data_IF_020585422974
#
_entry.id   IF_020585422974
#
_cell.length_a   1.000
_cell.length_b   1.000
_cell.length_c   1.000
_cell.angle_alpha   90.00
_cell.angle_beta   90.00
_cell.angle_gamma   90.00
#
_symmetry.space_group_name_H-M   'P 1'
#
loop_
_entity.id
_entity.type
_entity.pdbx_description
1 polymer ?
#
# COMPACT_ATOMS: atom_id res chain seq x y z
N UNK A 1 -2.50 3.24 -15.61
CA UNK A 1 -3.23 2.78 -14.77
C UNK A 1 -1.49 2.25 -13.94
N UNK A 2 -1.60 2.84 -13.16
CA UNK A 2 -0.28 2.90 -11.94
C UNK A 2 -0.56 2.24 -10.72
N UNK A 3 -1.89 2.23 -10.39
CA UNK A 3 -2.37 1.67 -9.07
C UNK A 3 -2.06 -0.18 -9.31
N UNK A 4 -2.75 -0.94 -10.07
CA UNK A 4 -2.49 -2.11 -10.30
C UNK A 4 -1.17 -2.67 -9.84
N UNK A 5 -0.10 -1.34 -11.09
CA UNK A 5 1.31 -2.13 -10.61
C UNK A 5 1.81 -2.26 -9.47
N UNK A 6 1.42 -1.41 -8.66
CA UNK A 6 2.26 -0.76 -7.29
C UNK A 6 1.50 -1.78 -6.12
N UNK A 7 0.12 -2.71 -6.72
CA UNK A 7 -0.62 -3.53 -5.41
C UNK A 7 0.74 -4.43 -5.98
N UNK A 8 0.43 -4.68 -7.02
CA UNK A 8 1.61 -6.48 -7.30
C UNK A 8 3.11 -6.07 -6.93
N UNK A 9 3.85 -5.03 -6.69
CA UNK A 9 4.88 -5.29 -6.04
C UNK A 9 4.40 -5.02 -4.86
N UNK A 10 3.73 -4.31 -4.33
CA UNK A 10 3.22 -4.40 -2.61
C UNK A 10 3.31 -5.82 -1.94
N UNK A 11 2.26 -6.44 -2.71
CA UNK A 11 1.95 -7.74 -2.45
C UNK A 11 2.69 -8.64 -2.81
N UNK A 12 3.75 -8.61 -3.59
CA UNK A 12 5.30 -9.42 -3.71
C UNK A 12 5.85 -9.43 -2.43
N UNK A 13 6.21 -8.24 -1.95
CA UNK A 13 6.80 -7.91 -1.57
C UNK A 13 6.39 -7.73 0.25
N UNK A 14 5.05 -8.33 0.59
CA UNK A 14 4.48 -8.85 1.59
C UNK A 14 5.37 -9.91 2.21
N UNK A 15 5.19 -9.86 3.45
CA UNK A 15 6.20 -11.15 4.12
C UNK A 15 4.98 -12.19 4.78
N UNK A 16 5.02 -13.17 4.57
CA UNK A 16 4.53 -13.86 5.40
C UNK A 16 3.67 -13.63 6.92
N UNK A 17 4.05 -12.59 7.71
CA UNK A 17 3.06 -12.12 9.06
C UNK A 17 2.28 -10.92 8.26
N UNK A 18 1.99 -11.03 6.85
CA UNK A 18 1.72 -9.73 6.71
C UNK A 18 2.26 -8.37 6.96
N UNK A 19 3.48 -7.83 7.22
CA UNK A 19 3.94 -6.96 7.48
C UNK A 19 4.70 -6.71 6.12
N UNK A 20 5.24 -5.45 6.02
CA UNK A 20 6.37 -4.75 5.00
C UNK A 20 7.66 -4.27 6.02
N UNK A 21 8.64 -4.86 5.34
CA UNK A 21 9.86 -3.99 5.88
C UNK A 21 10.79 -3.16 4.82
N UNK A 22 11.35 -1.96 5.35
CA UNK A 22 12.04 -1.21 4.85
C UNK A 22 13.33 -0.92 5.72
N UNK A 23 14.35 -0.31 5.12
CA UNK A 23 15.50 -0.07 5.56
C UNK A 23 15.33 1.08 6.99
N UNK A 24 14.07 1.59 7.18
CA UNK A 24 13.56 2.75 8.09
C UNK A 24 12.89 2.27 9.39
N UNK A 25 12.25 1.51 8.84
CA UNK A 25 11.27 0.67 10.12
C UNK A 25 10.08 0.12 9.23
N UNK A 26 10.20 -1.15 9.43
CA UNK A 26 8.85 -2.07 9.16
C UNK A 26 7.47 -1.44 9.82
N UNK A 27 7.34 -1.03 10.47
CA UNK A 27 5.92 -0.49 11.42
C UNK A 27 5.70 0.73 10.58
N UNK A 28 6.52 1.95 9.69
CA UNK A 28 6.15 2.94 8.84
C UNK A 28 6.32 1.95 7.23
N UNK A 29 6.55 1.33 6.59
CA UNK A 29 6.29 0.69 5.75
C UNK A 29 5.37 -0.26 5.39
N UNK A 30 4.58 -0.83 6.87
CA UNK A 30 3.44 -1.80 6.37
C UNK A 30 2.03 -0.29 6.75
N UNK A 31 2.06 0.63 7.41
CA UNK A 31 1.35 1.80 7.40
C UNK A 31 1.40 2.59 6.34
N UNK A 32 2.58 2.79 5.52
CA UNK A 32 2.02 3.12 3.96
C UNK A 32 1.83 2.24 2.81
N UNK A 33 2.05 1.17 2.81
CA UNK A 33 1.24 -0.05 2.43
C UNK A 33 0.26 -0.22 2.45
N UNK A 34 -0.41 -0.14 3.61
CA UNK A 34 -1.89 -0.18 4.11
C UNK A 34 -2.51 1.10 3.45
N UNK A 35 -2.22 1.99 3.08
CA UNK A 35 -2.61 3.62 2.88
C UNK A 35 -2.58 3.20 1.23
N UNK A 36 -1.52 2.74 0.45
CA UNK A 36 -1.37 3.27 -0.77
C UNK A 36 -2.79 1.82 -1.46
N UNK A 37 -2.90 0.64 -0.42
CA UNK A 37 -3.81 -0.19 -1.19
C UNK A 37 -5.21 0.06 -0.68
N UNK A 38 -5.73 1.27 0.25
CA UNK A 38 -6.75 1.50 0.29
C UNK A 38 -7.01 2.76 -0.46
N UNK A 39 -5.97 3.05 -1.47
CA UNK A 39 -6.24 4.17 -2.37
C UNK A 39 -7.83 3.90 -3.53
N UNK A 40 -7.96 2.84 -3.88
CA UNK A 40 -9.15 2.04 -5.09
C UNK A 40 -10.25 2.22 -3.99
N UNK A 41 -10.24 2.26 -3.12
CA UNK A 41 -11.61 1.91 -1.71
C UNK A 41 -12.26 3.27 -1.54
N UNK A 42 -11.96 4.66 -2.21
CA UNK A 42 -12.63 5.79 -2.74
C UNK A 42 -13.30 6.06 -1.30
N UNK A 43 -12.17 5.89 0.07
CA UNK A 43 -12.91 7.22 0.72
C UNK A 43 -11.82 8.64 1.23
N UNK A 44 -11.50 9.07 -0.22
CA UNK A 44 -11.16 10.28 -0.64
C UNK A 44 -12.19 10.97 -1.18
N UNK A 45 -13.47 11.54 -1.10
CA UNK A 45 -13.83 12.74 -1.84
C UNK A 45 -13.76 13.57 -2.53
N UNK A 46 -12.06 13.55 -2.71
CA UNK A 46 -11.19 14.44 -3.74
C UNK A 46 -11.44 14.04 -5.15
N UNK A 47 -11.60 12.81 -5.22
CA UNK A 47 -11.67 12.93 -6.56
C UNK A 47 -13.25 12.39 -7.69
N UNK A 48 -14.13 12.93 -6.54
CA UNK A 48 -15.58 13.58 -7.57
C UNK A 48 -14.51 14.34 -8.62
N UNK A 49 -14.89 14.25 -9.52
CA UNK A 49 -15.13 15.52 -10.72
C UNK A 49 -16.27 16.55 -11.26
#
# INVERSE_FOLDING_TARGET
DWFPYIRDELITRQRPDGSWFDQVCGHYATAMACLVLQTPNNYLPIFQK
#
